data_IF_057049012788
#
_entry.id   IF_057049012788
#
_cell.length_a   1.000
_cell.length_b   1.000
_cell.length_c   1.000
_cell.angle_alpha   90.00
_cell.angle_beta   90.00
_cell.angle_gamma   90.00
#
_symmetry.space_group_name_H-M   'P 1'
#
loop_
_entity.id
_entity.type
_entity.pdbx_description
1 polymer ?
#
# COMPACT_ATOMS: atom_id res chain seq x y z
N UNK A 1 -7.99 -3.04 20.20
CA UNK A 1 -8.46 -2.73 21.77
C UNK A 1 -7.40 -1.87 22.05
N UNK A 2 -6.15 -1.88 22.48
CA UNK A 2 -4.77 -0.83 23.19
C UNK A 2 -4.63 0.38 21.87
N UNK A 3 -4.50 0.16 20.48
CA UNK A 3 -4.11 1.28 19.81
C UNK A 3 -5.50 2.01 19.43
N UNK A 4 -6.59 1.53 19.23
CA UNK A 4 -7.97 2.33 19.37
C UNK A 4 -8.20 3.09 20.45
N UNK A 5 -8.09 2.52 21.66
CA UNK A 5 -7.70 3.41 22.89
C UNK A 5 -7.11 4.35 23.11
N UNK A 6 -5.50 4.55 22.53
CA UNK A 6 -4.83 5.87 22.60
C UNK A 6 -5.20 6.99 21.67
N UNK A 7 -5.88 6.18 20.11
CA UNK A 7 -6.27 6.89 18.69
C UNK A 7 -7.40 7.88 19.67
N UNK A 8 -8.50 6.77 20.07
CA UNK A 8 -9.55 8.31 20.74
C UNK A 8 -9.12 9.23 22.00
N UNK A 9 -7.96 8.55 22.53
CA UNK A 9 -7.39 9.51 23.71
C UNK A 9 -6.94 10.77 23.18
N UNK A 10 -5.85 10.66 21.84
CA UNK A 10 -5.27 11.08 20.67
C UNK A 10 -6.54 12.24 20.46
N UNK A 11 -7.83 11.99 19.51
CA UNK A 11 -8.60 12.69 18.88
C UNK A 11 -9.29 13.57 19.67
N UNK A 12 -9.58 13.10 20.96
CA UNK A 12 -10.27 13.74 21.82
C UNK A 12 -9.77 14.93 22.48
N UNK A 13 -8.13 15.20 22.38
CA UNK A 13 -7.66 16.30 23.06
C UNK A 13 -6.99 17.06 21.75
N UNK A 14 -6.92 16.30 20.53
CA UNK A 14 -6.85 17.39 19.11
C UNK A 14 -7.93 18.09 19.31
N UNK A 15 -9.21 17.39 19.09
CA UNK A 15 -10.80 18.02 18.74
C UNK A 15 -10.82 19.39 19.46
N UNK A 16 -10.47 19.19 20.84
CA UNK A 16 -10.43 19.80 21.69
C UNK A 16 -9.40 21.13 21.55
N UNK A 17 -8.58 20.74 21.21
CA UNK A 17 -7.34 22.12 21.20
C UNK A 17 -7.70 22.85 19.65
N UNK A 18 -8.30 22.10 18.39
CA UNK A 18 -8.75 22.72 17.68
C UNK A 18 -9.60 23.75 17.43
N UNK A 19 -10.77 23.24 18.37
CA UNK A 19 -12.07 24.28 18.47
C UNK A 19 -11.64 25.10 19.57
N UNK A 20 -11.13 25.08 20.26
CA UNK A 20 -10.45 25.88 21.12
C UNK A 20 -9.53 26.97 21.04
N UNK A 21 -8.95 27.01 20.46
CA UNK A 21 -6.87 27.21 20.35
C UNK A 21 -6.56 28.01 18.60
N UNK A 22 -7.44 27.18 17.60
CA UNK A 22 -6.90 26.90 16.39
C UNK A 22 -7.78 27.49 15.21
N UNK A 23 -9.33 27.16 15.74
CA UNK A 23 -10.40 27.21 14.73
C UNK A 23 -11.10 28.70 14.72
N UNK A 24 -11.54 29.43 13.93
CA UNK A 24 -12.43 30.35 14.01
C UNK A 24 -13.60 30.20 14.39
N UNK A 25 -13.83 30.78 15.45
CA UNK A 25 -15.32 30.48 16.52
C UNK A 25 -16.59 30.25 15.34
N UNK A 26 -16.53 31.20 14.30
CA UNK A 26 -17.83 31.17 13.45
C UNK A 26 -18.24 29.74 12.61
N UNK A 27 -16.86 29.09 12.45
CA UNK A 27 -16.55 28.00 11.99
C UNK A 27 -16.43 26.57 12.50
N UNK A 28 -16.21 26.92 14.02
CA UNK A 28 -16.69 26.03 15.08
C UNK A 28 -18.16 25.85 15.46
N UNK A 29 -18.71 26.83 15.59
CA UNK A 29 -19.81 26.97 15.42
C UNK A 29 -21.38 26.65 14.73
N UNK A 30 -20.79 26.92 13.49
CA UNK A 30 -21.41 26.06 12.23
C UNK A 30 -21.13 24.67 12.12
N UNK A 31 -19.63 24.16 12.47
CA UNK A 31 -19.85 22.69 12.34
C UNK A 31 -20.64 22.07 13.39
N UNK A 32 -20.87 22.80 14.79
CA UNK A 32 -21.49 22.46 16.34
C UNK A 32 -22.97 22.59 15.84
N UNK A 33 -23.73 23.30 15.36
CA UNK A 33 -25.26 23.52 15.17
C UNK A 33 -25.34 22.80 13.67
N UNK A 34 -24.40 22.29 12.69
CA UNK A 34 -24.60 20.99 11.35
C UNK A 34 -24.91 21.77 10.56
N UNK A 35 -24.67 23.52 10.11
CA UNK A 35 -24.50 24.27 9.34
C UNK A 35 -23.37 23.53 7.79
N UNK A 36 -22.47 23.00 8.93
CA UNK A 36 -21.32 22.50 8.21
C UNK A 36 -20.70 21.35 9.00
N UNK A 37 -19.92 20.29 7.79
CA UNK A 37 -18.83 19.33 8.56
C UNK A 37 -18.15 19.26 8.39
N UNK A 38 -16.56 19.77 9.43
CA UNK A 38 -15.38 19.95 9.32
C UNK A 38 -15.40 18.16 9.75
N UNK A 39 -14.45 17.58 8.34
CA UNK A 39 -14.03 15.96 8.61
C UNK A 39 -12.77 16.18 9.33
N UNK A 40 -12.64 14.48 9.99
CA UNK A 40 -10.75 14.23 10.63
C UNK A 40 -10.75 15.65 11.48
N UNK A 41 -11.67 16.23 12.26
CA UNK A 41 -11.39 17.57 13.79
C UNK A 41 -10.65 16.53 14.71
N UNK A 42 -11.09 15.46 14.56
CA UNK A 42 -9.83 14.97 15.65
C UNK A 42 -8.15 14.38 14.97
N UNK A 43 -7.66 14.92 13.76
CA UNK A 43 -6.76 15.13 13.64
C UNK A 43 -6.29 16.23 13.16
N UNK A 44 -7.14 16.95 12.09
CA UNK A 44 -6.56 17.98 11.35
C UNK A 44 -7.74 19.16 12.35
N UNK A 45 -7.17 20.51 12.17
CA UNK A 45 -5.68 20.86 11.85
C UNK A 45 -4.80 21.01 13.34
N UNK A 46 -4.92 20.03 14.36
CA UNK A 46 -4.13 19.84 15.26
C UNK A 46 -2.73 19.09 14.90
N UNK A 47 -2.95 18.36 14.39
CA UNK A 47 -1.95 17.48 13.59
C UNK A 47 -1.55 18.48 12.29
N UNK A 48 -0.79 18.35 11.81
CA UNK A 48 0.03 18.54 10.29
C UNK A 48 -0.38 17.95 9.20
N UNK A 49 -1.72 16.73 9.24
CA UNK A 49 -1.94 15.70 8.64
C UNK A 49 -2.32 15.87 7.39
N UNK A 50 -2.74 14.95 6.11
CA UNK A 50 -3.22 15.17 5.07
C UNK A 50 -4.46 14.16 5.22
N UNK A 51 -5.42 14.74 4.10
CA UNK A 51 -6.07 13.62 3.84
C UNK A 51 -6.05 12.64 2.76
N UNK A 52 -6.33 12.18 1.64
CA UNK A 52 -5.87 10.95 0.65
C UNK A 52 -4.40 11.93 0.07
N UNK A 53 -3.69 10.39 -0.52
CA UNK A 53 -3.04 10.77 -1.51
C UNK A 53 -2.94 9.28 -2.93
N UNK A 54 -2.28 9.72 -3.70
CA UNK A 54 -1.34 8.46 -4.54
C UNK A 54 -0.17 8.57 -3.95
N UNK A 55 0.13 6.97 -4.15
CA UNK A 55 1.24 6.67 -3.19
C UNK A 55 2.64 6.80 -4.95
N UNK A 56 3.35 7.63 -4.90
CA UNK A 56 4.41 7.32 -5.81
C UNK A 56 5.35 6.34 -5.68
N UNK A 57 4.49 5.02 -5.73
CA UNK A 57 4.98 3.50 -6.09
C UNK A 57 6.41 3.43 -6.83
N UNK A 58 6.18 3.99 -8.10
CA UNK A 58 7.07 3.74 -8.69
C UNK A 58 8.28 4.06 -8.55
N UNK A 59 8.59 5.81 -8.70
CA UNK A 59 9.55 6.20 -7.80
C UNK A 59 9.92 5.93 -6.52
N UNK A 60 9.49 5.06 -5.88
CA UNK A 60 10.03 4.89 -4.67
C UNK A 60 10.93 3.40 -4.56
N UNK A 61 10.28 2.21 -5.48
CA UNK A 61 10.70 1.34 -5.79
C UNK A 61 11.98 1.34 -6.62
N UNK A 62 11.52 2.52 -7.62
CA UNK A 62 13.07 2.57 -9.00
C UNK A 62 14.31 3.42 -8.18
N UNK A 63 13.98 4.50 -7.22
CA UNK A 63 15.03 5.40 -6.93
C UNK A 63 16.03 4.80 -5.48
N UNK A 64 14.87 3.96 -5.08
CA UNK A 64 15.70 3.36 -3.47
C UNK A 64 14.62 4.41 -2.33
N UNK A 65 14.12 4.31 -1.18
CA UNK A 65 14.05 5.35 -0.16
C UNK A 65 14.21 5.18 1.27
N UNK A 66 14.57 5.42 1.98
CA UNK A 66 14.52 4.92 3.27
C UNK A 66 12.94 4.78 3.71
N UNK A 67 13.09 3.75 4.72
CA UNK A 67 12.24 3.15 5.48
C UNK A 67 12.68 3.07 7.01
N UNK A 68 11.80 4.03 7.76
CA UNK A 68 12.29 4.09 9.20
C UNK A 68 13.83 3.36 9.25
N UNK A 69 14.59 2.71 9.55
CA UNK A 69 15.69 2.61 10.15
C UNK A 69 16.52 1.65 8.79
N UNK A 70 15.90 1.72 7.76
CA UNK A 70 16.10 0.90 6.86
C UNK A 70 16.22 1.45 5.22
N UNK A 71 17.83 1.68 4.91
CA UNK A 71 17.60 1.78 3.22
C UNK A 71 17.23 0.71 2.71
N UNK A 72 16.41 0.82 1.54
CA UNK A 72 15.58 0.14 0.86
C UNK A 72 15.99 0.17 -0.82
N UNK A 73 16.63 -0.78 -1.33
CA UNK A 73 16.70 -0.81 -2.63
C UNK A 73 16.23 -1.21 -3.34
N UNK A 74 15.94 -0.71 -4.62
CA UNK A 74 15.26 -1.90 -5.85
C UNK A 74 15.32 -2.98 -5.66
N UNK A 75 13.68 -3.10 -5.33
CA UNK A 75 13.52 -5.19 -5.45
C UNK A 75 14.10 -5.58 -6.21
N UNK A 76 14.59 -6.86 -6.08
CA UNK A 76 14.98 -7.91 -7.46
C UNK A 76 13.98 -8.97 -7.60
N UNK A 77 12.84 -8.97 -7.35
CA UNK A 77 11.62 -10.11 -7.48
C UNK A 77 10.52 -9.16 -7.12
N UNK A 78 9.55 -10.21 -7.61
CA UNK A 78 8.00 -9.99 -7.18
C UNK A 78 7.49 -9.84 -5.41
N UNK A 79 8.33 -10.83 -5.02
CA UNK A 79 8.05 -11.23 -3.62
C UNK A 79 8.25 -10.23 -2.47
N UNK A 80 9.85 -9.36 -3.45
CA UNK A 80 10.18 -8.69 -2.55
C UNK A 80 9.63 -6.92 -2.86
N UNK A 81 9.13 -6.96 -3.89
CA UNK A 81 8.30 -5.81 -4.24
C UNK A 81 7.12 -6.00 -3.72
N UNK A 82 6.55 -6.53 -3.84
CA UNK A 82 5.01 -6.42 -2.55
C UNK A 82 4.91 -6.36 -1.30
N UNK A 83 5.92 -7.37 -0.84
CA UNK A 83 6.46 -7.20 0.66
C UNK A 83 6.94 -5.66 1.46
N UNK A 84 7.76 -5.24 0.37
CA UNK A 84 7.99 -3.48 0.69
C UNK A 84 6.76 -2.58 0.20
N UNK A 85 5.48 -2.93 -0.65
CA UNK A 85 4.63 -2.21 -0.90
C UNK A 85 3.57 -2.12 0.04
N UNK A 86 3.91 -3.49 1.10
CA UNK A 86 2.80 -3.67 2.38
C UNK A 86 3.38 -2.71 3.04
N UNK A 87 4.11 -2.82 3.15
CA UNK A 87 4.92 -1.64 4.32
C UNK A 87 5.13 -0.36 3.90
N UNK A 88 5.25 0.26 2.93
CA UNK A 88 4.86 1.29 2.29
C UNK A 88 3.52 1.65 2.68
N UNK A 89 2.45 1.19 2.46
CA UNK A 89 0.91 1.30 3.08
C UNK A 89 0.79 1.00 4.25
N UNK A 90 1.46 0.73 4.89
CA UNK A 90 0.91 0.79 6.45
C UNK A 90 1.72 2.15 7.09
N UNK A 91 2.75 2.68 6.57
CA UNK A 91 3.37 3.73 6.74
C UNK A 91 2.71 4.98 6.29
N UNK A 92 2.35 5.22 5.17
CA UNK A 92 1.52 6.28 4.60
C UNK A 92 0.33 6.31 5.30
N UNK A 93 -0.27 5.14 5.38
CA UNK A 93 -1.40 5.50 6.37
C UNK A 93 -1.42 5.62 7.42
N UNK A 94 -0.28 5.67 8.56
CA UNK A 94 -0.45 5.90 9.83
C UNK A 94 0.45 7.81 9.77
N UNK A 95 0.41 8.16 8.37
CA UNK A 95 0.86 9.64 8.47
C UNK A 95 0.06 10.46 8.16
N UNK A 96 -1.03 9.87 7.70
CA UNK A 96 -2.51 10.60 6.59
C UNK A 96 -3.58 10.28 7.35
N UNK A 97 -4.70 10.90 7.67
CA UNK A 97 -5.95 10.56 8.40
C UNK A 97 -7.01 9.90 7.16
N UNK A 98 -6.88 9.69 5.81
CA UNK A 98 -7.39 9.64 4.69
C UNK A 98 -7.44 8.23 4.00
N UNK A 99 -7.96 7.94 3.07
CA UNK A 99 -7.27 6.70 2.25
C UNK A 99 -5.96 6.72 1.44
N UNK A 100 -5.42 5.25 0.70
CA UNK A 100 -4.47 5.94 0.40
C UNK A 100 -4.52 4.69 -1.04
N UNK A 101 -3.95 5.49 -2.07
CA UNK A 101 -3.91 4.66 -3.13
C UNK A 101 -2.86 4.49 -4.02
N UNK A 102 -2.21 3.19 -4.41
CA UNK A 102 -1.78 2.77 -5.73
C UNK A 102 -2.55 2.55 -6.57
N UNK A 103 -1.73 3.53 -7.92
CA UNK A 103 -2.80 3.85 -9.68
C UNK A 103 -1.79 3.01 -10.05
N UNK A 104 -2.63 1.90 -11.11
CA UNK A 104 -1.00 1.50 -12.26
C UNK A 104 -0.25 0.27 -11.39
N UNK A 105 -0.72 -0.20 -10.34
CA UNK A 105 0.02 -1.28 -9.42
C UNK A 105 0.40 -2.63 -10.51
N UNK A 106 -0.51 -3.12 -11.57
CA UNK A 106 0.00 -4.00 -12.70
C UNK A 106 1.35 -3.57 -13.49
N UNK A 107 1.32 -1.95 -14.06
CA UNK A 107 2.55 -1.41 -14.49
C UNK A 107 3.99 -1.17 -13.93
N UNK A 108 3.20 -0.87 -12.35
CA UNK A 108 4.42 -0.35 -11.37
C UNK A 108 5.09 -1.65 -11.04
N UNK A 109 4.54 -3.05 -10.69
CA UNK A 109 5.27 -3.79 -10.46
C UNK A 109 5.94 -4.64 -11.47
N UNK A 110 5.22 -4.54 -12.60
CA UNK A 110 5.85 -5.35 -14.38
C UNK A 110 7.44 -5.63 -13.81
N UNK A 111 7.82 -4.61 -13.96
CA UNK A 111 9.70 -4.30 -13.82
C UNK A 111 10.22 -5.94 -13.07
N UNK A 112 9.37 -5.87 -11.75
CA UNK A 112 9.82 -6.92 -10.50
C UNK A 112 9.16 -8.25 -11.17
N UNK A 113 8.02 -8.71 -11.21
CA UNK A 113 7.49 -9.72 -12.47
C UNK A 113 8.73 -10.48 -13.92
N UNK A 114 8.83 -9.34 -14.02
CA UNK A 114 10.49 -9.56 -14.95
C UNK A 114 11.17 -10.58 -14.32
N UNK A 115 12.03 -9.25 -13.52
CA UNK A 115 12.90 -9.92 -12.60
C UNK A 115 13.10 -11.22 -12.09
N UNK A 116 11.58 -11.68 -11.40
CA UNK A 116 11.22 -13.07 -11.45
C UNK A 116 11.77 -13.86 -11.99
N UNK A 117 11.59 -13.70 -13.34
CA UNK A 117 11.15 -14.75 -14.55
C UNK A 117 12.77 -14.59 -14.73
N UNK A 118 13.84 -13.51 -15.09
CA UNK A 118 15.02 -14.01 -15.43
C UNK A 118 15.59 -14.60 -14.33
N UNK A 119 15.59 -14.20 -13.20
CA UNK A 119 16.34 -15.23 -12.15
C UNK A 119 15.94 -16.59 -12.27
N UNK A 120 14.98 -17.26 -12.41
CA UNK A 120 14.24 -18.47 -12.53
C UNK A 120 14.57 -18.95 -13.89
N UNK A 121 14.86 -18.16 -15.40
CA UNK A 121 15.56 -18.66 -16.76
C UNK A 121 16.76 -18.56 -16.01
N UNK A 122 17.46 -17.76 -15.57
CA UNK A 122 19.08 -18.13 -15.07
C UNK A 122 19.36 -19.25 -14.38
N UNK A 123 18.83 -19.52 -13.49
CA UNK A 123 18.26 -21.19 -13.02
C UNK A 123 18.14 -22.19 -13.23
N UNK A 124 17.08 -22.15 -14.57
CA UNK A 124 16.75 -23.24 -15.31
C UNK A 124 18.12 -23.58 -16.15
N UNK A 125 18.66 -22.34 -16.56
CA UNK A 125 19.55 -23.10 -17.40
C UNK A 125 21.04 -23.23 -16.92
N UNK A 126 21.50 -22.63 -15.67
CA UNK A 126 22.57 -23.42 -14.77
C UNK A 126 22.13 -25.02 -14.67
N UNK A 127 20.78 -25.34 -14.58
CA UNK A 127 20.37 -26.62 -14.06
C UNK A 127 20.22 -27.47 -15.43
N UNK A 128 20.46 -26.97 -16.42
CA UNK A 128 20.16 -27.79 -17.48
C UNK A 128 19.01 -28.11 -18.10
N UNK A 129 17.85 -27.42 -17.34
CA UNK A 129 16.65 -28.14 -17.35
C UNK A 129 16.09 -28.09 -19.13
N UNK A 130 15.29 -29.13 -19.11
CA UNK A 130 15.04 -29.14 -20.73
C UNK A 130 14.39 -28.27 -21.51
N UNK A 131 13.28 -27.66 -20.81
CA UNK A 131 12.32 -26.76 -20.86
C UNK A 131 12.48 -25.52 -20.32
N UNK A 132 13.78 -24.71 -20.17
CA UNK A 132 14.19 -23.69 -18.92
C UNK A 132 13.07 -22.36 -19.14
N UNK A 133 12.53 -21.61 -20.41
CA UNK A 133 11.60 -21.06 -20.52
C UNK A 133 10.08 -21.38 -19.98
N UNK A 134 9.47 -22.67 -20.04
CA UNK A 134 8.59 -23.24 -19.29
C UNK A 134 9.01 -23.04 -18.14
N UNK A 135 9.86 -23.60 -17.55
CA UNK A 135 9.99 -23.73 -16.18
C UNK A 135 9.95 -22.68 -15.81
N UNK A 136 10.74 -21.24 -16.34
CA UNK A 136 10.64 -19.87 -15.26
C UNK A 136 9.02 -19.19 -15.49
N UNK A 137 8.08 -19.69 -16.70
CA UNK A 137 7.51 -19.32 -16.81
C UNK A 137 6.49 -19.55 -15.18
N UNK A 138 6.09 -21.24 -15.38
CA UNK A 138 5.69 -22.04 -14.14
C UNK A 138 6.12 -21.08 -13.33
N UNK A 139 7.41 -21.22 -12.67
CA UNK A 139 7.84 -20.40 -11.15
C UNK A 139 7.31 -18.92 -11.01
N UNK A 140 7.78 -18.50 -12.41
CA UNK A 140 7.46 -17.07 -11.89
C UNK A 140 5.76 -16.55 -11.61
N UNK A 141 4.63 -17.35 -12.27
CA UNK A 141 3.14 -17.43 -12.29
C UNK A 141 2.72 -17.82 -10.63
N UNK A 142 3.69 -19.19 -10.38
CA UNK A 142 3.57 -19.37 -8.78
C UNK A 142 4.05 -17.94 -7.78
N UNK A 143 5.09 -17.70 -8.13
CA UNK A 143 5.71 -16.62 -7.40
C UNK A 143 4.64 -15.18 -7.02
N UNK A 144 4.64 -14.86 -8.62
CA UNK A 144 3.44 -13.51 -8.64
C UNK A 144 2.41 -13.96 -7.85
N UNK A 145 1.10 -15.52 -7.90
CA UNK A 145 0.37 -15.73 -7.33
C UNK A 145 0.77 -15.30 -5.66
N UNK A 146 1.68 -16.14 -5.21
CA UNK A 146 1.86 -16.19 -3.67
C UNK A 146 2.38 -14.67 -3.31
N UNK A 147 2.99 -14.03 -3.90
CA UNK A 147 3.38 -12.45 -3.60
C UNK A 147 1.85 -11.50 -3.53
N UNK A 148 0.95 -11.58 -4.34
CA UNK A 148 -0.42 -10.96 -4.27
C UNK A 148 -0.89 -11.16 -3.25
N UNK A 149 -0.91 -13.11 -2.86
CA UNK A 149 -1.64 -13.25 -1.92
C UNK A 149 -1.11 -13.03 -0.27
N UNK A 150 0.12 -13.10 -0.07
CA UNK A 150 1.14 -11.96 0.63
C UNK A 150 0.44 -10.89 0.95
N UNK A 151 0.89 -9.89 -0.87
CA UNK A 151 0.37 -8.41 -0.25
C UNK A 151 -1.15 -8.16 0.09
N UNK A 152 -1.88 -9.50 -0.20
CA UNK A 152 -3.61 -9.40 0.63
C UNK A 152 -3.55 -9.40 2.47
N UNK A 153 -2.95 -10.33 2.48
CA UNK A 153 -3.06 -10.79 4.00
C UNK A 153 -1.96 -9.70 4.33
N UNK A 154 -0.78 -9.17 4.52
CA UNK A 154 -0.33 -8.19 5.38
C UNK A 154 -1.34 -6.75 4.89
N UNK A 155 -1.84 -6.25 3.68
CA UNK A 155 -2.83 -5.23 4.00
C UNK A 155 -4.12 -5.70 4.87
N UNK A 156 -4.47 -6.42 5.10
CA UNK A 156 -5.47 -6.82 6.13
C UNK A 156 -5.00 -7.22 7.41
N UNK A 157 -3.73 -7.44 7.61
CA UNK A 157 -3.35 -8.22 8.77
C UNK A 157 -2.03 -6.81 9.74
N UNK A 158 -1.68 -6.42 8.77
CA UNK A 158 -0.98 -4.79 9.40
C UNK A 158 -1.83 -3.82 9.83
N UNK A 159 -1.86 -3.32 10.81
CA UNK A 159 -2.27 -1.91 11.67
C UNK A 159 -1.63 -0.85 11.32
N UNK A 160 -2.02 0.53 11.25
CA UNK A 160 -1.67 1.56 11.29
C UNK A 160 -1.86 2.20 12.58
N UNK A 161 -1.15 3.14 12.64
CA UNK A 161 -0.75 4.02 14.12
C UNK A 161 -2.42 4.24 14.52
N UNK A 162 -3.97 4.13 14.03
CA UNK A 162 -4.80 4.23 14.69
C UNK A 162 -5.52 2.71 15.33
N UNK A 163 -4.96 1.82 14.87
CA UNK A 163 -5.42 0.36 15.22
C UNK A 163 -5.99 0.39 14.63
N UNK A 164 -6.33 0.26 13.09
CA UNK A 164 -7.13 -0.34 12.18
C UNK A 164 -5.99 -0.64 10.83
N UNK A 165 -7.27 -1.23 10.14
CA UNK A 165 -6.25 -2.02 9.06
C UNK A 165 -6.64 -0.86 8.00
N UNK A 166 -5.33 -0.39 6.83
CA UNK A 166 -5.10 0.29 5.89
C UNK A 166 -6.22 0.71 5.50
N UNK A 167 -6.70 2.14 4.96
CA UNK A 167 -7.73 1.72 3.61
C UNK A 167 -7.18 2.37 2.31
N UNK A 168 -7.18 0.85 1.97
CA UNK A 168 -5.93 1.43 0.83
C UNK A 168 -6.81 0.96 -0.56
N UNK A 169 -6.79 1.40 -1.53
CA UNK A 169 -7.14 1.15 -2.88
C UNK A 169 -5.98 0.72 -3.66
N UNK A 170 -6.06 -0.25 -4.77
CA UNK A 170 -5.09 -0.38 -5.71
C UNK A 170 -6.27 -0.45 -7.34
N UNK A 171 -5.34 0.67 -8.32
CA UNK A 171 -5.80 0.76 -9.58
C UNK A 171 -4.84 -0.52 -10.78
N UNK A 172 -5.60 -0.70 -11.28
CA UNK A 172 -5.05 -1.96 -12.38
C UNK A 172 -6.05 -1.62 -13.37
N UNK A 173 -5.20 -2.44 -14.52
CA UNK A 173 -6.34 -3.01 -15.72
C UNK A 173 -5.63 -2.19 -17.16
N UNK A 174 -5.03 -1.46 -17.44
CA UNK A 174 -4.89 -0.97 -18.76
C UNK A 174 -3.60 -1.42 -19.38
N UNK A 175 -2.80 -2.90 -18.61
CA UNK A 175 -1.74 -3.39 -19.55
C UNK A 175 -1.87 -4.36 -20.24
N UNK A 176 -1.96 -4.45 -21.64
CA UNK A 176 -1.75 -6.21 -22.13
C UNK A 176 -0.67 -6.57 -22.34
N UNK A 177 0.39 -6.06 -22.18
CA UNK A 177 1.88 -7.44 -21.78
C UNK A 177 1.20 -8.39 -20.99
N UNK A 178 2.38 -9.90 -21.40
CA UNK A 178 1.80 -10.94 -20.99
C UNK A 178 2.08 -10.40 -19.44
N UNK A 179 3.21 -9.99 -18.84
CA UNK A 179 3.26 -9.62 -17.44
C UNK A 179 2.31 -9.28 -16.97
N UNK A 180 1.11 -8.55 -17.59
CA UNK A 180 0.56 -7.24 -17.20
C UNK A 180 -1.20 -8.30 -17.22
N UNK A 181 -1.02 -8.91 -18.01
CA UNK A 181 -2.37 -10.28 -18.45
C UNK A 181 -2.38 -11.11 -17.08
N UNK A 182 -1.02 -11.26 -16.59
CA UNK A 182 -1.11 -12.10 -15.89
C UNK A 182 -1.00 -11.68 -14.66
N UNK A 183 -0.39 -10.83 -13.68
CA UNK A 183 -1.09 -9.81 -12.78
C UNK A 183 -2.46 -9.52 -12.49
N UNK A 184 -3.02 -9.12 -13.75
CA UNK A 184 -4.78 -9.16 -13.53
C UNK A 184 -5.14 -10.68 -13.21
N UNK A 185 -4.62 -11.77 -13.56
CA UNK A 185 -5.09 -12.92 -13.77
C UNK A 185 -5.01 -13.60 -12.12
N UNK A 186 -3.96 -13.30 -11.80
CA UNK A 186 -3.48 -13.87 -10.45
C UNK A 186 -3.82 -13.08 -9.30
N UNK A 187 -4.06 -11.70 -9.55
CA UNK A 187 -4.68 -10.59 -8.64
C UNK A 187 -5.63 -10.53 -8.23
N UNK A 188 -6.74 -10.81 -9.24
CA UNK A 188 -8.40 -11.19 -9.44
C UNK A 188 -8.66 -13.09 -8.51
N UNK A 189 -7.72 -13.78 -8.97
CA UNK A 189 -7.63 -15.16 -8.35
C UNK A 189 -7.56 -14.74 -6.83
N UNK A 190 -6.41 -13.91 -6.66
CA UNK A 190 -6.32 -14.27 -4.30
C UNK A 190 -8.03 -13.10 -4.14
N UNK A 191 -8.67 -12.36 -4.76
CA UNK A 191 -9.38 -11.78 -3.81
C UNK A 191 -11.13 -12.63 -4.34
N UNK A 192 -11.16 -13.33 -5.46
CA UNK A 192 -12.45 -14.31 -5.49
C UNK A 192 -12.08 -15.57 -4.77
N UNK A 193 -11.30 -15.76 -3.93
CA UNK A 193 -11.19 -16.98 -2.97
C UNK A 193 -11.97 -17.08 -1.52
N UNK A 194 -12.99 -15.79 -1.71
CA UNK A 194 -13.69 -15.41 -0.46
C UNK A 194 -15.47 -16.11 -1.40
#
# INVERSE_FOLDING_TARGET
MIPTQRDLLAGIVAKHYAKTRILPRDVVQAHDEGDIHYHDLDYAPFFPMFNCMLIDLKGMLTHGFKMGNAEIDTPKSISTATAVTAQIIAQVASHIYGGTTINRIDEVLAPYVKASYDKHLQIAQEWDIHQPEAFATARTEKECYDAFQSLEYEVNTLHTANGQTPFVTFGFGLGTSWNLSLFKRLFLRTELRV
#
